data_IF_768640042599
#
_entry.id   IF_768640042599
#
_cell.length_a   1.000
_cell.length_b   1.000
_cell.length_c   1.000
_cell.angle_alpha   90.00
_cell.angle_beta   90.00
_cell.angle_gamma   90.00
#
_symmetry.space_group_name_H-M   'P 1'
#
loop_
_entity.id
_entity.type
_entity.pdbx_description
1 polymer ?
#
# COMPACT_ATOMS: atom_id res chain seq x y z
N UNK A 1 35.92 -34.35 32.00
CA UNK A 1 36.00 -35.99 32.00
C UNK A 1 35.56 -35.53 33.74
N UNK A 2 34.72 -36.71 33.99
CA UNK A 2 34.32 -37.05 35.24
C UNK A 2 33.15 -36.11 35.56
N UNK A 3 32.03 -36.66 35.92
CA UNK A 3 31.47 -37.91 36.53
C UNK A 3 30.34 -37.57 37.80
N UNK A 4 29.24 -37.69 36.91
CA UNK A 4 28.51 -38.86 37.50
C UNK A 4 26.82 -38.32 37.05
N UNK A 5 25.80 -39.81 37.06
CA UNK A 5 25.63 -40.92 37.04
C UNK A 5 25.94 -41.23 38.70
N UNK A 6 24.21 -41.41 39.36
CA UNK A 6 23.60 -42.22 38.96
C UNK A 6 22.07 -42.01 40.31
N UNK A 7 21.20 -42.91 40.46
CA UNK A 7 20.23 -43.30 40.04
C UNK A 7 18.66 -43.21 40.86
N UNK A 8 17.68 -43.26 39.61
CA UNK A 8 16.61 -44.45 40.19
C UNK A 8 15.58 -44.10 41.16
N UNK A 9 13.87 -44.18 40.75
CA UNK A 9 12.93 -44.96 41.50
C UNK A 9 11.86 -45.24 40.89
N UNK A 10 11.62 -46.50 40.77
CA UNK A 10 10.97 -47.23 39.74
C UNK A 10 9.82 -47.30 41.09
N UNK A 11 8.48 -47.47 40.79
CA UNK A 11 6.98 -47.88 41.22
C UNK A 11 6.22 -48.88 40.92
N UNK A 12 6.07 -50.08 40.56
CA UNK A 12 5.00 -50.98 41.16
C UNK A 12 4.20 -50.73 39.96
N UNK A 13 4.08 -52.86 38.77
CA UNK A 13 2.63 -52.83 38.37
C UNK A 13 1.50 -52.93 39.08
N UNK A 14 0.32 -52.99 38.47
CA UNK A 14 -0.90 -53.59 38.94
C UNK A 14 -1.44 -54.37 37.43
N UNK A 15 -1.06 -55.52 37.38
CA UNK A 15 -1.89 -56.18 36.02
C UNK A 15 -3.42 -56.63 36.73
N UNK A 16 -4.49 -56.63 35.74
CA UNK A 16 -5.22 -56.98 35.94
C UNK A 16 -6.66 -57.63 34.29
N UNK A 17 -6.10 -58.39 33.99
CA UNK A 17 -7.20 -59.88 33.24
C UNK A 17 -8.18 -58.83 32.27
N UNK A 18 -8.84 -59.50 31.51
CA UNK A 18 -9.74 -59.04 30.73
C UNK A 18 -11.23 -59.92 30.96
N UNK A 19 -12.60 -59.03 30.66
CA UNK A 19 -14.02 -59.63 30.50
C UNK A 19 -14.51 -59.57 28.87
N UNK A 20 -14.81 -60.74 28.53
CA UNK A 20 -15.83 -60.71 26.88
C UNK A 20 -16.91 -61.14 27.79
N UNK A 21 -17.90 -60.32 27.37
CA UNK A 21 -19.26 -60.87 27.06
C UNK A 21 -20.34 -59.92 26.49
N UNK A 22 -20.84 -60.57 25.43
CA UNK A 22 -22.41 -60.78 24.78
C UNK A 22 -22.64 -59.35 24.24
N UNK A 23 -23.36 -59.74 22.67
CA UNK A 23 -23.83 -59.19 21.92
C UNK A 23 -25.39 -59.23 22.43
N UNK A 24 -26.38 -58.28 22.20
CA UNK A 24 -27.48 -58.63 22.13
C UNK A 24 -28.20 -57.62 20.85
N UNK A 25 -28.77 -57.76 20.02
CA UNK A 25 -29.53 -56.50 19.37
C UNK A 25 -30.89 -56.10 19.48
N UNK A 26 -31.01 -55.04 19.85
CA UNK A 26 -32.09 -54.78 20.44
C UNK A 26 -32.82 -53.41 19.43
N UNK A 27 -34.32 -53.29 19.16
CA UNK A 27 -34.61 -52.50 18.22
C UNK A 27 -34.27 -50.92 18.49
N UNK A 28 -34.36 -50.31 16.79
CA UNK A 28 -33.85 -49.16 16.70
C UNK A 28 -34.88 -47.94 17.82
N UNK A 29 -34.32 -47.02 18.53
CA UNK A 29 -34.89 -46.23 19.09
C UNK A 29 -34.05 -44.71 17.98
N UNK A 30 -34.69 -44.17 17.21
CA UNK A 30 -34.63 -42.72 16.35
C UNK A 30 -33.91 -41.55 16.71
N UNK A 31 -31.99 -41.79 17.12
CA UNK A 31 -31.73 -40.83 17.95
C UNK A 31 -31.68 -39.78 16.66
N UNK A 32 -32.03 -38.52 17.07
CA UNK A 32 -31.95 -37.66 15.94
C UNK A 32 -30.49 -36.93 15.66
N UNK A 33 -30.48 -36.70 14.50
CA UNK A 33 -29.29 -36.69 12.97
C UNK A 33 -28.72 -35.86 14.07
N UNK A 34 -26.66 -36.52 14.10
CA UNK A 34 -25.87 -35.45 14.49
C UNK A 34 -25.72 -34.26 14.21
N UNK A 35 -25.95 -33.32 15.18
CA UNK A 35 -25.64 -31.68 14.86
C UNK A 35 -23.93 -31.87 14.95
N UNK A 36 -23.47 -31.73 13.92
CA UNK A 36 -22.30 -31.71 13.47
C UNK A 36 -21.43 -30.39 14.01
N UNK A 37 -21.47 -30.65 15.21
CA UNK A 37 -20.47 -29.46 15.97
C UNK A 37 -19.03 -29.18 15.39
N UNK A 38 -19.48 -28.30 14.17
CA UNK A 38 -18.07 -27.55 13.88
C UNK A 38 -17.60 -26.78 14.42
N UNK A 39 -15.84 -28.03 15.72
CA UNK A 39 -15.35 -27.61 16.40
C UNK A 39 -14.66 -26.42 15.81
N UNK A 40 -15.17 -24.80 16.44
CA UNK A 40 -14.48 -23.70 16.43
C UNK A 40 -12.87 -23.44 16.07
N UNK A 41 -12.80 -23.38 14.85
CA UNK A 41 -11.60 -22.92 14.26
C UNK A 41 -11.24 -21.97 15.34
N UNK A 42 -9.68 -22.90 15.86
CA UNK A 42 -9.02 -22.20 17.08
C UNK A 42 -8.82 -20.90 16.30
N UNK A 43 -8.92 -19.73 16.70
CA UNK A 43 -8.56 -18.65 16.51
C UNK A 43 -6.74 -18.50 16.95
N UNK A 44 -6.24 -17.60 15.77
CA UNK A 44 -4.38 -17.60 16.48
C UNK A 44 -4.77 -16.04 16.52
N UNK A 45 -4.09 -16.68 18.11
CA UNK A 45 -3.79 -15.16 19.41
C UNK A 45 -2.33 -14.27 19.02
N UNK A 46 -2.74 -13.47 17.73
CA UNK A 46 -1.58 -12.36 17.56
C UNK A 46 -0.93 -12.01 18.95
N UNK A 47 -1.43 -11.49 20.03
CA UNK A 47 -1.28 -10.80 21.02
C UNK A 47 -1.61 -11.46 22.22
N UNK A 48 -0.53 -11.28 22.87
CA UNK A 48 -0.90 -12.06 24.31
C UNK A 48 -1.31 -10.96 25.08
N UNK A 49 -1.94 -10.96 26.17
CA UNK A 49 -2.31 -10.10 27.56
C UNK A 49 -0.87 -9.76 28.29
N UNK A 50 -0.62 -8.73 28.90
CA UNK A 50 0.81 -8.50 29.91
C UNK A 50 1.05 -9.61 30.60
N UNK A 51 -0.22 -9.65 31.65
CA UNK A 51 -0.13 -10.69 32.43
C UNK A 51 0.79 -12.15 31.66
N UNK A 52 -0.49 -12.66 31.02
CA UNK A 52 -0.06 -13.74 29.99
C UNK A 52 1.81 -13.76 29.72
N UNK A 53 2.07 -12.72 28.99
CA UNK A 53 3.55 -12.20 28.73
C UNK A 53 4.60 -12.29 29.85
N UNK A 54 4.33 -12.22 31.36
CA UNK A 54 5.23 -11.68 32.16
C UNK A 54 4.79 -13.09 32.99
N UNK A 55 4.09 -13.67 32.83
CA UNK A 55 4.03 -15.19 33.58
C UNK A 55 4.60 -16.14 32.48
N UNK A 56 4.81 -16.20 31.16
CA UNK A 56 5.43 -16.82 30.18
C UNK A 56 4.32 -17.95 29.90
N UNK A 57 2.81 -17.93 30.08
CA UNK A 57 1.76 -18.74 29.87
C UNK A 57 0.73 -18.80 28.37
N UNK A 58 0.67 -19.51 27.84
CA UNK A 58 -0.41 -19.29 26.47
C UNK A 58 -1.59 -18.60 27.28
N UNK A 59 -1.93 -17.39 26.35
CA UNK A 59 -2.79 -16.35 26.36
C UNK A 59 -3.69 -17.20 25.16
N UNK A 60 -5.30 -17.59 25.56
CA UNK A 60 -6.20 -17.28 24.25
C UNK A 60 -7.03 -16.23 23.73
N UNK A 61 -6.45 -15.23 24.14
CA UNK A 61 -6.87 -14.18 23.50
C UNK A 61 -8.22 -13.48 23.23
N UNK A 62 -8.91 -14.20 24.48
CA UNK A 62 -10.27 -13.39 24.74
C UNK A 62 -10.14 -12.01 25.26
N UNK A 63 -11.55 -11.31 24.75
CA UNK A 63 -11.45 -9.78 25.55
C UNK A 63 -12.74 -9.78 25.81
N UNK A 64 -12.83 -9.03 27.30
CA UNK A 64 -11.67 -8.25 27.40
C UNK A 64 -10.37 -8.83 28.44
N UNK A 65 -11.12 -9.93 29.32
CA UNK A 65 -10.25 -11.10 29.91
C UNK A 65 -10.51 -11.91 29.11
N UNK A 66 -9.19 -12.40 29.20
CA UNK A 66 -8.33 -14.11 28.55
C UNK A 66 -8.68 -14.75 29.87
N UNK A 67 -9.07 -16.22 29.45
CA UNK A 67 -9.14 -17.53 30.28
C UNK A 67 -8.51 -17.51 31.35
N UNK A 68 -7.00 -17.55 31.11
CA UNK A 68 -5.58 -17.85 32.03
C UNK A 68 -6.21 -16.46 33.14
N UNK A 69 -6.12 -15.54 32.94
CA UNK A 69 -6.16 -14.25 34.00
C UNK A 69 -7.49 -14.62 34.50
N UNK A 70 -8.88 -14.64 34.34
CA UNK A 70 -10.23 -14.94 34.42
C UNK A 70 -9.97 -15.99 35.77
N UNK A 71 -9.39 -16.77 35.24
CA UNK A 71 -9.12 -17.85 36.39
C UNK A 71 -8.41 -17.80 37.68
N UNK A 72 -7.56 -16.72 37.30
CA UNK A 72 -6.31 -16.00 38.42
C UNK A 72 -6.91 -15.04 39.15
N UNK A 73 -8.00 -14.22 38.92
CA UNK A 73 -8.49 -13.05 39.30
C UNK A 73 -7.37 -11.79 39.01
N UNK A 74 -6.40 -12.39 38.53
CA UNK A 74 -5.43 -11.23 37.76
C UNK A 74 -5.70 -10.04 36.92
N UNK A 75 -4.89 -8.75 36.70
CA UNK A 75 -5.83 -7.94 35.66
C UNK A 75 -5.20 -8.40 34.57
N UNK A 76 -6.06 -8.12 33.20
CA UNK A 76 -5.49 -8.67 31.93
C UNK A 76 -5.74 -7.46 31.19
N UNK A 77 -4.81 -6.53 31.37
CA UNK A 77 -4.14 -5.61 30.56
C UNK A 77 -3.55 -6.05 28.84
N UNK A 78 -4.18 -5.88 27.44
CA UNK A 78 -3.27 -6.02 26.46
C UNK A 78 -2.83 -4.58 26.53
N UNK A 79 -1.68 -4.14 26.28
CA UNK A 79 -0.76 -3.24 26.19
C UNK A 79 -0.44 -2.78 23.93
N UNK A 80 -1.79 -2.26 23.86
CA UNK A 80 -2.06 -1.91 22.15
C UNK A 80 -0.73 -1.14 21.67
N UNK A 81 0.02 -0.43 22.85
CA UNK A 81 0.78 0.25 22.56
C UNK A 81 2.93 -0.40 22.31
N UNK A 82 3.19 -1.10 22.73
CA UNK A 82 4.10 -1.94 23.15
C UNK A 82 4.69 -2.57 21.75
N UNK A 83 3.61 -2.21 20.88
CA UNK A 83 3.64 -3.41 19.23
C UNK A 83 3.91 -1.95 18.04
N UNK A 84 2.72 -1.34 18.89
CA UNK A 84 2.55 -0.08 17.94
C UNK A 84 3.34 1.11 17.72
N UNK A 85 4.31 1.35 18.81
CA UNK A 85 5.07 2.46 18.86
C UNK A 85 6.47 1.81 17.65
N UNK A 86 6.69 0.71 18.13
CA UNK A 86 8.15 0.08 17.21
C UNK A 86 7.79 0.27 15.73
N UNK A 87 6.30 -0.35 15.40
CA UNK A 87 5.63 -0.32 13.83
C UNK A 87 5.86 0.82 14.01
N UNK A 88 5.41 1.28 14.33
CA UNK A 88 5.12 3.20 13.58
C UNK A 88 6.29 3.66 13.30
N UNK A 89 7.60 3.69 14.02
CA UNK A 89 8.56 4.14 13.87
C UNK A 89 9.16 3.44 12.70
N UNK A 90 8.97 2.14 12.34
CA UNK A 90 9.32 1.19 11.16
C UNK A 90 8.76 1.98 9.87
N UNK A 91 7.24 2.04 10.50
CA UNK A 91 6.03 2.52 9.14
C UNK A 91 6.57 3.79 8.71
N UNK A 92 7.35 4.92 9.31
CA UNK A 92 7.31 5.99 9.36
C UNK A 92 8.72 5.90 8.82
N UNK A 93 9.45 5.43 9.10
CA UNK A 93 11.09 5.36 7.81
C UNK A 93 10.54 4.43 6.80
N UNK A 94 9.87 3.61 6.69
CA UNK A 94 9.75 3.12 5.20
C UNK A 94 9.12 4.02 4.38
N UNK A 95 8.00 5.04 5.24
CA UNK A 95 7.59 5.84 4.08
C UNK A 95 8.54 7.00 3.78
N UNK A 96 9.27 7.26 4.95
CA UNK A 96 10.43 8.32 4.60
C UNK A 96 11.55 7.56 2.92
N UNK A 97 11.91 6.49 3.11
CA UNK A 97 12.57 5.63 2.59
C UNK A 97 11.93 5.37 1.20
N UNK A 98 10.32 4.97 0.74
CA UNK A 98 9.67 5.27 -0.27
C UNK A 98 9.57 6.66 -0.88
N UNK A 99 9.30 7.51 0.17
CA UNK A 99 9.85 8.68 -0.84
C UNK A 99 10.80 9.44 -1.41
N UNK A 100 11.61 9.13 -1.11
CA UNK A 100 12.99 8.82 -1.48
C UNK A 100 13.20 8.24 -2.72
N UNK A 101 13.09 6.81 -2.40
CA UNK A 101 13.19 6.06 -3.51
C UNK A 101 11.90 6.76 -4.88
N UNK A 102 10.77 7.14 -4.45
CA UNK A 102 10.63 8.05 -5.62
C UNK A 102 11.08 8.85 -6.32
N UNK A 103 11.48 9.99 -5.06
CA UNK A 103 12.61 11.31 -6.00
C UNK A 103 13.38 10.53 -6.86
N UNK A 104 14.45 9.48 -6.47
CA UNK A 104 15.67 9.26 -7.04
C UNK A 104 15.01 8.96 -7.97
N UNK A 105 14.08 7.84 -8.74
CA UNK A 105 13.27 7.25 -9.95
C UNK A 105 12.69 8.46 -10.48
N UNK A 106 12.38 9.55 -10.04
CA UNK A 106 11.77 11.04 -10.58
C UNK A 106 13.16 11.39 -11.38
N UNK A 107 14.49 11.25 -10.61
CA UNK A 107 15.51 12.15 -11.13
C UNK A 107 15.93 11.75 -12.59
N UNK A 108 15.90 10.06 -11.77
CA UNK A 108 16.63 9.11 -13.14
C UNK A 108 15.39 9.12 -14.67
N UNK A 109 13.98 9.35 -14.39
CA UNK A 109 13.36 9.32 -15.62
C UNK A 109 13.54 10.78 -16.01
N UNK A 110 14.05 12.03 -15.25
CA UNK A 110 14.53 13.15 -16.11
C UNK A 110 15.06 13.03 -17.08
N UNK A 111 16.42 12.34 -16.19
CA UNK A 111 17.61 11.75 -17.07
C UNK A 111 17.18 11.10 -18.08
N UNK A 112 16.55 9.45 -18.73
CA UNK A 112 15.69 9.32 -19.64
C UNK A 112 14.94 9.90 -20.79
N UNK A 113 14.19 10.76 -19.92
CA UNK A 113 12.56 11.51 -21.34
C UNK A 113 13.14 12.80 -21.62
N UNK A 114 14.32 13.54 -20.70
CA UNK A 114 13.93 14.65 -21.32
C UNK A 114 15.52 15.35 -22.66
N UNK A 115 15.00 16.11 -23.42
CA UNK A 115 16.08 16.37 -24.75
C UNK A 115 17.43 16.10 -23.95
N UNK A 116 18.19 16.21 -24.55
CA UNK A 116 19.69 15.91 -24.54
C UNK A 116 20.25 17.13 -23.68
N UNK A 117 20.10 18.18 -24.08
CA UNK A 117 20.58 19.28 -23.19
C UNK A 117 19.76 19.82 -21.77
N UNK A 118 18.88 19.63 -21.80
CA UNK A 118 18.43 19.12 -20.13
C UNK A 118 18.64 18.32 -19.18
N UNK A 119 18.99 16.82 -19.78
CA UNK A 119 19.90 15.73 -19.09
C UNK A 119 21.14 16.26 -18.55
N UNK A 120 21.96 16.91 -20.03
CA UNK A 120 23.41 17.17 -19.91
C UNK A 120 23.01 18.46 -18.38
N UNK A 121 22.45 19.57 -18.28
CA UNK A 121 22.40 20.25 -17.28
C UNK A 121 22.26 19.72 -16.21
N UNK A 122 21.60 18.38 -15.98
CA UNK A 122 20.89 17.82 -14.41
C UNK A 122 22.22 17.20 -14.21
N UNK A 123 22.64 16.24 -15.16
CA UNK A 123 24.28 15.52 -14.62
C UNK A 123 24.85 16.39 -14.35
N UNK A 124 25.13 17.66 -14.84
CA UNK A 124 26.07 18.62 -14.56
C UNK A 124 25.70 18.96 -13.15
N UNK A 125 24.51 19.83 -12.81
CA UNK A 125 23.94 19.41 -11.27
C UNK A 125 24.75 18.44 -10.39
N UNK A 126 24.06 17.02 -10.91
CA UNK A 126 24.62 15.88 -10.18
C UNK A 126 25.73 15.58 -10.14
N UNK A 127 26.98 16.13 -10.35
CA UNK A 127 27.76 16.25 -10.44
C UNK A 127 29.02 17.53 -9.57
N UNK A 128 28.28 18.48 -9.21
CA UNK A 128 28.38 19.97 -8.25
C UNK A 128 27.64 19.46 -7.15
N UNK A 129 26.81 18.79 -6.85
CA UNK A 129 26.10 18.66 -6.03
C UNK A 129 26.14 17.78 -5.29
N UNK A 130 26.08 17.39 -3.69
CA UNK A 130 25.95 16.27 -2.66
C UNK A 130 24.95 15.27 -2.75
N UNK A 131 23.66 16.24 -2.37
CA UNK A 131 22.27 15.57 -2.50
C UNK A 131 21.45 15.45 -4.08
N UNK A 132 21.18 14.62 -4.25
CA UNK A 132 20.27 14.27 -4.95
C UNK A 132 18.98 14.65 -5.74
N UNK A 133 18.40 15.10 -3.76
CA UNK A 133 17.34 15.53 -3.82
C UNK A 133 17.17 16.98 -4.19
N UNK A 134 18.55 17.75 -3.80
CA UNK A 134 18.99 19.15 -4.25
C UNK A 134 18.42 19.32 -5.61
N UNK A 135 19.44 18.58 -6.60
CA UNK A 135 19.52 18.57 -8.26
C UNK A 135 17.51 18.38 -8.17
N UNK A 136 16.80 17.36 -7.60
CA UNK A 136 15.27 17.20 -8.08
C UNK A 136 14.87 18.56 -7.92
N UNK A 137 14.72 19.36 -6.87
CA UNK A 137 13.99 20.48 -6.27
C UNK A 137 14.58 21.45 -7.34
N UNK A 138 15.59 21.66 -7.60
CA UNK A 138 16.03 22.82 -8.90
C UNK A 138 15.74 22.53 -10.10
N UNK A 139 15.37 21.10 -10.55
CA UNK A 139 14.84 20.59 -12.01
C UNK A 139 12.85 21.31 -11.59
N UNK A 140 12.35 21.07 -10.72
CA UNK A 140 10.84 20.59 -10.76
C UNK A 140 10.64 22.50 -10.52
N UNK A 141 11.48 22.94 -9.62
CA UNK A 141 11.54 24.72 -9.64
C UNK A 141 11.34 25.43 -10.44
N UNK A 142 12.66 24.92 -12.10
CA UNK A 142 12.66 25.39 -13.25
C UNK A 142 11.28 25.14 -13.99
N UNK A 143 11.28 23.91 -14.05
CA UNK A 143 9.64 23.54 -14.74
C UNK A 143 8.51 24.53 -14.86
N UNK A 144 8.70 24.60 -12.88
CA UNK A 144 7.02 25.88 -12.48
C UNK A 144 7.25 26.85 -12.99
N UNK A 145 9.25 27.31 -12.91
CA UNK A 145 8.80 28.59 -13.47
C UNK A 145 8.56 28.75 -15.09
N UNK A 146 9.36 28.03 -15.51
CA UNK A 146 8.73 27.40 -17.53
C UNK A 146 7.46 27.54 -17.78
N UNK A 147 6.77 27.10 -16.64
CA UNK A 147 5.11 27.20 -17.00
C UNK A 147 4.68 27.96 -17.04
N UNK A 148 4.98 28.92 -16.22
CA UNK A 148 4.07 30.19 -15.40
C UNK A 148 4.74 31.14 -16.60
N UNK A 149 5.90 31.64 -17.06
CA UNK A 149 6.17 32.46 -18.28
C UNK A 149 4.93 32.13 -19.44
N UNK A 150 5.31 31.35 -20.11
CA UNK A 150 4.40 30.04 -21.07
C UNK A 150 2.77 30.52 -20.87
N UNK A 151 2.37 30.68 -20.05
CA UNK A 151 0.98 30.43 -19.30
C UNK A 151 0.35 32.26 -19.28
N UNK A 152 1.44 33.19 -18.64
CA UNK A 152 1.44 34.77 -18.82
C UNK A 152 1.26 35.13 -20.57
N UNK A 153 2.16 34.35 -21.08
CA UNK A 153 2.33 35.37 -22.86
C UNK A 153 0.95 34.87 -23.49
N UNK A 154 0.31 33.88 -23.26
CA UNK A 154 -0.95 33.58 -24.02
C UNK A 154 -1.73 34.34 -23.89
N UNK A 155 -1.73 35.43 -22.13
CA UNK A 155 -2.79 35.74 -21.47
C UNK A 155 -2.80 37.67 -22.56
N UNK A 156 -1.65 38.00 -22.65
CA UNK A 156 -1.28 39.21 -23.41
C UNK A 156 -1.46 39.04 -24.75
N UNK A 157 -1.13 38.21 -25.50
CA UNK A 157 -1.55 37.63 -27.11
C UNK A 157 -2.76 38.07 -27.53
N UNK A 158 -4.20 37.59 -26.33
CA UNK A 158 -4.72 37.60 -27.02
C UNK A 158 -5.81 39.15 -26.77
N UNK A 159 -5.12 40.23 -26.30
CA UNK A 159 -5.91 41.44 -26.60
C UNK A 159 -5.52 42.72 -27.34
N UNK A 160 -4.27 42.24 -28.10
CA UNK A 160 -4.11 43.04 -29.02
C UNK A 160 -3.96 42.86 -30.50
N UNK A 161 -5.12 41.76 -30.66
CA UNK A 161 -5.91 41.64 -31.82
C UNK A 161 -7.37 42.56 -32.37
N UNK A 162 -7.62 43.71 -31.38
CA UNK A 162 -8.83 44.75 -31.60
C UNK A 162 -8.81 45.70 -31.84
N UNK A 163 -7.62 46.34 -32.53
CA UNK A 163 -7.50 47.63 -32.46
C UNK A 163 -6.67 48.13 -33.85
N UNK A 164 -7.67 47.45 -34.94
CA UNK A 164 -6.70 47.73 -36.48
C UNK A 164 -8.28 47.90 -37.46
N UNK A 165 -9.51 48.40 -37.22
CA UNK A 165 -10.37 47.83 -37.65
C UNK A 165 -10.76 50.03 -38.33
N UNK A 166 -10.00 50.11 -38.77
CA UNK A 166 -10.61 51.68 -39.66
C UNK A 166 -11.13 52.07 -41.23
N UNK A 167 -12.14 52.02 -41.75
CA UNK A 167 -12.37 52.48 -43.34
C UNK A 167 -11.42 52.02 -44.33
N UNK A 168 -12.02 51.37 -45.23
CA UNK A 168 -12.45 52.31 -46.56
C UNK A 168 -12.91 51.32 -47.71
N UNK A 169 -14.82 52.02 -47.40
CA UNK A 169 -15.63 51.58 -48.40
C UNK A 169 -15.56 52.36 -50.10
N UNK A 170 -15.25 51.29 -50.54
CA UNK A 170 -15.74 51.87 -52.02
C UNK A 170 -16.39 50.72 -52.92
N UNK A 171 -17.78 50.99 -53.79
CA UNK A 171 -17.73 49.89 -55.13
C UNK A 171 -17.18 50.69 -55.72
N UNK A 172 -17.89 49.79 -56.87
CA UNK A 172 -18.61 50.17 -58.07
C UNK A 172 -19.44 49.28 -58.85
N UNK A 173 -20.71 49.21 -59.31
CA UNK A 173 -21.13 48.26 -60.57
C UNK A 173 -20.51 49.13 -61.62
N UNK A 174 -20.83 48.44 -63.06
CA UNK A 174 -21.66 47.32 -63.63
C UNK A 174 -21.21 47.30 -64.93
N UNK A 175 -21.68 46.13 -65.39
CA UNK A 175 -21.71 45.84 -66.78
C UNK A 175 -22.01 44.61 -67.14
N UNK A 176 -23.04 44.17 -68.35
CA UNK A 176 -23.52 42.71 -68.62
C UNK A 176 -22.95 42.09 -70.51
N UNK A 177 -23.83 41.11 -70.78
CA UNK A 177 -23.83 41.03 -72.19
C UNK A 177 -22.51 40.46 -72.85
N UNK A 178 -22.42 39.17 -73.28
CA UNK A 178 -23.50 37.98 -73.97
C UNK A 178 -23.16 36.29 -74.46
N UNK A 179 -24.17 35.50 -74.06
CA UNK A 179 -24.44 34.38 -74.84
C UNK A 179 -23.36 33.66 -75.65
N UNK A 180 -23.28 33.05 -76.01
CA UNK A 180 -23.32 31.13 -75.82
C UNK A 180 -22.94 30.65 -76.54
N UNK A 181 -23.27 28.77 -77.01
CA UNK A 181 -22.32 27.71 -76.77
C UNK A 181 -22.19 27.09 -78.22
N UNK A 182 -21.18 26.28 -77.80
CA UNK A 182 -20.97 24.81 -78.73
C UNK A 182 -20.62 23.56 -77.76
N UNK A 183 -21.22 22.16 -77.91
CA UNK A 183 -21.44 20.88 -78.47
C UNK A 183 -19.50 20.61 -78.99
N UNK A 184 -19.18 19.31 -78.55
CA UNK A 184 -19.66 18.02 -77.75
C UNK A 184 -18.71 17.14 -77.61
N UNK A 185 -19.24 15.49 -76.78
CA UNK A 185 -18.60 14.69 -76.76
C UNK A 185 -17.18 14.35 -76.85
N UNK A 186 -16.30 13.54 -75.84
CA UNK A 186 -16.33 12.26 -75.71
C UNK A 186 -15.64 11.59 -74.24
#
# INVERSE_FOLDING_TARGET
MDGERTPASSTTASESAPSSSRTVPGPASQRPPDAKVTKPKRSVVHVACACCRRLRIKCDGVRPTCQPCARRYEDCVYDVEANTTRSNALKRKNEELAKENTQLRTLYDFLQNRPLVEAEEIFRRIRSTQDPLEVLRHVTTADLLMAQTTASEKHTQSQDHQSSSSNRNYAPGSGSLKYDPVHDSQ
#
